data_IF_405564999862
#
_entry.id   IF_405564999862
#
_cell.length_a   1.000
_cell.length_b   1.000
_cell.length_c   1.000
_cell.angle_alpha   90.00
_cell.angle_beta   90.00
_cell.angle_gamma   90.00
#
_symmetry.space_group_name_H-M   'P 1'
#
loop_
_entity.id
_entity.type
_entity.pdbx_description
1 polymer ?
#
# COMPACT_ATOMS: atom_id res chain seq x y z
N UNK A 1 2.34 -14.46 2.16
CA UNK A 1 3.56 -13.52 2.24
C UNK A 1 5.07 -14.07 3.22
N UNK A 2 6.05 -13.88 2.60
CA UNK A 2 7.60 -14.82 3.55
C UNK A 2 7.73 -13.60 4.51
N UNK A 3 8.40 -14.61 5.34
CA UNK A 3 8.98 -12.97 6.44
C UNK A 3 10.16 -12.39 5.90
N UNK A 4 11.17 -12.59 4.80
CA UNK A 4 12.00 -12.39 3.83
C UNK A 4 11.09 -10.77 3.07
N UNK A 5 10.13 -11.07 3.35
CA UNK A 5 9.67 -9.44 2.20
C UNK A 5 8.77 -8.49 3.65
N UNK A 6 8.64 -8.97 4.34
CA UNK A 6 7.96 -8.29 5.54
C UNK A 6 8.74 -6.59 6.09
N UNK A 7 10.07 -7.08 5.89
CA UNK A 7 11.03 -5.61 6.00
C UNK A 7 10.62 -4.40 5.13
N UNK A 8 10.57 -4.63 4.04
CA UNK A 8 10.89 -3.86 3.09
C UNK A 8 9.51 -3.30 2.59
N UNK A 9 8.19 -4.34 3.17
CA UNK A 9 6.53 -3.70 2.97
C UNK A 9 6.82 -2.85 3.82
N UNK A 10 7.65 -2.78 5.06
CA UNK A 10 7.17 -1.72 6.41
C UNK A 10 7.71 -0.50 5.77
N UNK A 11 8.83 -0.57 5.29
CA UNK A 11 9.98 0.40 4.45
C UNK A 11 9.16 1.16 3.25
N UNK A 12 8.52 0.19 2.39
CA UNK A 12 7.82 1.04 1.66
C UNK A 12 6.73 1.85 2.07
N UNK A 13 5.69 1.09 2.47
CA UNK A 13 4.46 1.56 3.09
C UNK A 13 4.24 2.20 4.01
N UNK A 14 4.53 2.29 4.75
CA UNK A 14 4.90 2.69 6.20
C UNK A 14 5.20 4.75 6.61
N UNK A 15 4.49 5.06 7.18
CA UNK A 15 5.57 5.88 7.70
C UNK A 15 6.27 6.50 9.39
N UNK A 16 6.81 7.06 9.37
CA UNK A 16 7.73 6.73 10.62
C UNK A 16 6.78 7.11 11.94
N UNK A 17 5.80 7.96 11.95
CA UNK A 17 4.94 7.96 12.83
C UNK A 17 3.94 6.97 13.33
N UNK A 18 3.34 6.04 12.02
CA UNK A 18 2.72 4.63 12.17
C UNK A 18 3.27 3.73 13.03
N UNK A 19 4.61 3.32 12.58
CA UNK A 19 5.44 2.32 13.34
C UNK A 19 6.07 2.68 14.62
N UNK A 20 6.50 4.35 14.84
CA UNK A 20 6.21 4.42 16.22
C UNK A 20 4.82 4.51 17.08
N UNK A 21 3.63 4.17 16.44
CA UNK A 21 2.52 4.50 17.04
C UNK A 21 2.24 2.99 17.75
N UNK A 22 2.30 2.10 16.54
CA UNK A 22 2.35 0.50 16.73
C UNK A 22 2.87 0.13 18.14
N UNK A 23 4.81 0.60 18.10
CA UNK A 23 5.64 0.31 19.13
C UNK A 23 5.19 0.87 20.21
N UNK A 24 4.64 1.91 21.16
CA UNK A 24 3.83 2.59 21.91
C UNK A 24 3.11 2.06 22.36
N UNK A 25 1.87 1.31 21.42
CA UNK A 25 1.15 0.46 22.15
C UNK A 25 1.44 -0.78 23.07
N UNK A 26 3.04 -1.22 22.70
CA UNK A 26 2.98 -2.32 23.28
C UNK A 26 5.09 -2.31 24.21
N UNK A 27 5.09 -0.75 24.06
CA UNK A 27 5.93 -0.10 25.24
C UNK A 27 6.26 -0.35 26.70
N UNK A 28 4.91 0.10 26.96
CA UNK A 28 4.40 0.60 28.48
C UNK A 28 4.61 -1.40 29.11
N UNK A 29 4.56 -2.09 28.25
CA UNK A 29 4.24 -3.71 29.21
C UNK A 29 5.75 -4.00 28.42
N UNK A 30 6.61 -3.63 28.12
CA UNK A 30 7.98 -3.59 27.59
C UNK A 30 9.20 -3.20 27.22
N UNK A 31 9.43 -1.93 28.31
CA UNK A 31 10.25 -1.40 28.81
C UNK A 31 11.47 -1.42 27.80
N UNK A 32 12.46 -2.39 28.37
CA UNK A 32 13.81 -2.87 28.29
C UNK A 32 14.05 -3.42 27.11
N UNK A 33 12.94 -3.81 26.15
CA UNK A 33 12.72 -4.22 24.97
C UNK A 33 12.24 -3.34 23.68
N UNK A 34 11.13 -2.75 23.75
CA UNK A 34 10.66 -1.70 22.58
C UNK A 34 11.41 -0.36 22.77
N UNK A 35 11.69 0.11 21.69
CA UNK A 35 12.53 1.24 21.72
C UNK A 35 11.73 2.55 20.86
N UNK A 36 11.64 3.72 20.90
CA UNK A 36 10.60 4.36 20.35
C UNK A 36 12.06 5.21 19.42
N UNK A 37 12.88 5.55 19.58
CA UNK A 37 13.74 6.27 19.30
C UNK A 37 14.86 5.95 18.24
N UNK A 38 14.76 6.43 17.13
CA UNK A 38 15.61 6.04 15.83
C UNK A 38 15.14 6.50 14.27
N UNK A 39 16.09 6.00 13.40
CA UNK A 39 15.27 6.61 12.13
C UNK A 39 14.17 5.62 11.72
N UNK A 40 13.61 5.59 10.32
CA UNK A 40 12.86 4.46 10.19
C UNK A 40 13.24 2.98 9.98
N UNK A 41 14.45 2.65 9.38
CA UNK A 41 14.92 1.64 9.53
C UNK A 41 15.44 1.18 11.00
N UNK A 42 15.36 2.01 11.63
CA UNK A 42 16.06 1.26 13.21
C UNK A 42 14.50 0.94 13.86
N UNK A 43 13.49 0.94 13.57
CA UNK A 43 12.05 1.35 14.48
C UNK A 43 11.69 0.10 13.47
N UNK A 44 11.95 -0.03 12.20
CA UNK A 44 11.63 -1.46 11.45
C UNK A 44 12.02 -2.77 11.98
N UNK A 45 13.47 -2.49 11.87
CA UNK A 45 14.37 -3.74 12.87
C UNK A 45 13.76 -4.07 14.16
N UNK A 46 13.46 -2.98 15.16
CA UNK A 46 12.78 -3.18 16.23
C UNK A 46 11.67 -3.63 16.25
N UNK A 47 10.90 -3.63 15.39
CA UNK A 47 9.60 -4.19 15.12
C UNK A 47 9.72 -5.65 14.62
N UNK A 48 10.34 -6.29 14.09
CA UNK A 48 11.00 -7.27 13.47
C UNK A 48 11.26 -8.10 14.85
N UNK A 49 12.47 -7.90 15.43
CA UNK A 49 12.96 -8.20 17.00
C UNK A 49 11.73 -8.41 18.19
N UNK A 50 10.89 -6.81 17.99
CA UNK A 50 9.40 -7.81 18.50
C UNK A 50 8.64 -8.69 18.71
N UNK A 51 8.11 -9.03 17.18
CA UNK A 51 7.83 -10.12 16.56
C UNK A 51 8.25 -11.58 16.59
N UNK A 52 9.73 -11.66 16.44
CA UNK A 52 10.53 -12.42 16.62
C UNK A 52 10.72 -13.27 18.57
N UNK A 53 10.47 -11.85 19.62
CA UNK A 53 9.93 -12.55 20.77
C UNK A 53 8.71 -12.20 21.61
N UNK A 54 7.35 -12.17 20.24
CA UNK A 54 5.91 -12.90 20.87
C UNK A 54 5.66 -11.92 21.14
N UNK A 55 6.31 -10.10 21.25
CA UNK A 55 6.08 -9.11 22.12
C UNK A 55 5.04 -8.02 21.13
N UNK A 56 5.10 -8.21 19.87
CA UNK A 56 4.18 -7.90 18.76
C UNK A 56 3.51 -8.87 18.05
N UNK A 57 2.24 -9.23 17.59
CA UNK A 57 1.32 -10.51 16.91
C UNK A 57 1.70 -9.53 15.60
N UNK A 58 1.78 -11.16 14.56
CA UNK A 58 2.41 -10.80 13.30
C UNK A 58 0.94 -10.02 12.74
N UNK A 59 -0.37 -10.26 13.31
CA UNK A 59 -1.55 -10.11 13.17
C UNK A 59 -1.57 -8.40 13.23
N UNK A 60 -0.64 -7.64 14.08
CA UNK A 60 -0.61 -6.67 14.13
C UNK A 60 0.18 -5.68 13.22
N UNK A 61 1.56 -5.96 12.75
CA UNK A 61 1.82 -5.81 11.77
C UNK A 61 1.56 -6.20 10.31
N UNK A 62 0.61 -6.74 9.88
CA UNK A 62 -0.84 -7.11 8.92
C UNK A 62 -0.83 -5.69 9.22
N UNK A 63 -2.00 -5.76 9.88
CA UNK A 63 -2.90 -4.74 9.86
C UNK A 63 -2.40 -3.49 10.06
N UNK A 64 -0.96 -3.33 10.23
CA UNK A 64 -0.33 -2.22 9.95
C UNK A 64 -0.01 -1.54 8.41
N UNK A 65 0.29 -2.42 7.83
CA UNK A 65 0.43 -2.82 6.69
C UNK A 65 -0.78 -2.70 5.86
N UNK A 66 -1.58 -3.44 6.13
CA UNK A 66 -3.20 -2.81 5.19
C UNK A 66 -3.68 -1.37 5.32
N UNK A 67 -3.34 -0.80 7.00
CA UNK A 67 -3.97 0.73 7.17
C UNK A 67 -2.67 1.53 5.93
N UNK A 68 -1.40 1.12 5.91
CA UNK A 68 -0.71 2.21 5.33
C UNK A 68 -1.09 1.91 3.63
N UNK A 69 -1.61 0.88 3.42
CA UNK A 69 -2.06 0.68 1.83
C UNK A 69 -3.36 1.58 1.95
N UNK A 70 -3.65 1.43 2.83
CA UNK A 70 -5.47 2.47 2.50
C UNK A 70 -5.13 3.90 2.66
N UNK A 71 -4.15 4.72 3.48
CA UNK A 71 -3.52 5.76 4.32
C UNK A 71 -1.99 6.00 4.36
N UNK A 72 -1.42 5.71 3.64
CA UNK A 72 -0.23 6.00 3.99
C UNK A 72 0.37 6.96 2.79
N UNK A 73 1.66 6.73 1.92
CA UNK A 73 2.32 7.75 1.41
C UNK A 73 1.21 7.26 -0.04
N UNK A 74 0.39 8.42 -0.60
CA UNK A 74 -0.30 8.08 -2.08
C UNK A 74 -0.42 9.70 -2.36
N UNK A 75 -0.69 9.35 -3.91
CA UNK A 75 -1.34 9.90 -4.69
C UNK A 75 -2.25 9.97 -4.59
N UNK A 76 -3.14 11.13 -4.41
CA UNK A 76 -4.62 11.21 -4.29
C UNK A 76 -5.20 12.06 -5.18
N UNK A 77 -6.34 11.79 -5.98
CA UNK A 77 -6.86 12.15 -7.12
C UNK A 77 -8.59 12.17 -6.67
N UNK A 78 -8.83 13.47 -6.31
CA UNK A 78 -10.07 13.52 -6.42
C UNK A 78 -10.96 14.15 -7.12
N UNK A 79 -12.20 13.47 -7.44
CA UNK A 79 -12.66 13.45 -8.54
C UNK A 79 -14.70 13.82 -8.05
N UNK A 80 -15.51 14.68 -8.41
CA UNK A 80 -16.59 15.67 -7.68
C UNK A 80 -17.82 15.26 -9.18
N UNK A 81 -18.53 14.87 -8.50
CA UNK A 81 -19.38 14.64 -10.17
C UNK A 81 -20.56 15.91 -10.31
N UNK A 82 -19.87 15.79 -11.75
CA UNK A 82 -20.75 17.34 -12.34
C UNK A 82 -22.25 17.91 -12.02
N UNK A 83 -23.18 16.34 -11.76
CA UNK A 83 -24.38 16.63 -11.60
C UNK A 83 -24.97 15.69 -10.42
N UNK A 84 -25.47 16.22 -9.47
CA UNK A 84 -26.48 15.28 -8.41
C UNK A 84 -26.63 13.77 -8.83
N UNK A 85 -27.37 14.02 -10.37
CA UNK A 85 -28.31 13.22 -10.71
C UNK A 85 -27.26 11.92 -10.73
N UNK A 86 -26.01 11.78 -11.04
CA UNK A 86 -25.22 10.62 -11.25
C UNK A 86 -25.03 10.23 -9.60
N UNK A 87 -25.22 11.01 -8.76
CA UNK A 87 -24.63 10.10 -7.52
C UNK A 87 -25.48 8.92 -7.00
N UNK A 88 -27.06 8.50 -7.36
CA UNK A 88 -27.59 7.91 -7.40
C UNK A 88 -27.27 6.96 -8.06
N UNK A 89 -26.49 7.16 -8.63
CA UNK A 89 -25.86 5.78 -9.47
C UNK A 89 -24.88 4.95 -8.67
N UNK A 90 -23.80 5.41 -8.36
CA UNK A 90 -22.48 5.25 -7.53
C UNK A 90 -22.70 5.10 -6.27
N UNK A 91 -24.00 5.78 -5.47
CA UNK A 91 -24.69 5.82 -4.02
C UNK A 91 -24.92 3.78 -3.96
N UNK A 92 -25.44 3.15 -4.76
CA UNK A 92 -25.76 2.08 -4.48
C UNK A 92 -24.51 1.26 -4.60
N UNK A 93 -23.39 0.89 -4.03
CA UNK A 93 -22.22 0.44 -3.62
C UNK A 93 -22.50 -1.28 -3.68
N UNK A 94 -23.70 -1.89 -3.62
CA UNK A 94 -24.06 -3.40 -3.44
C UNK A 94 -24.11 -3.20 -5.26
N UNK A 95 -25.24 -2.55 -5.99
CA UNK A 95 -25.06 -2.81 -7.20
C UNK A 95 -23.33 -2.76 -8.03
N UNK A 96 -22.68 -1.81 -7.84
CA UNK A 96 -21.40 -1.52 -8.47
C UNK A 96 -20.51 -2.38 -7.99
N UNK A 97 -20.63 -2.97 -6.87
CA UNK A 97 -19.59 -4.30 -6.36
C UNK A 97 -20.52 -5.68 -7.21
N UNK A 98 -21.92 -5.65 -6.85
CA UNK A 98 -22.30 -6.97 -8.15
C UNK A 98 -21.92 -6.79 -9.60
N UNK A 99 -21.98 -5.92 -10.19
CA UNK A 99 -21.22 -5.43 -11.53
C UNK A 99 -19.71 -5.99 -11.73
N UNK A 100 -19.53 -5.29 -11.20
CA UNK A 100 -17.75 -5.56 -10.97
C UNK A 100 -17.56 -6.97 -10.68
N UNK A 101 -18.06 -7.21 -9.59
CA UNK A 101 -17.94 -9.11 -9.39
C UNK A 101 -18.54 -10.16 -9.93
N UNK A 102 -19.11 -9.84 -11.06
CA UNK A 102 -20.71 -10.34 -11.59
C UNK A 102 -20.29 -12.18 -11.69
N UNK A 103 -18.98 -12.09 -11.45
CA UNK A 103 -18.65 -13.91 -11.42
C UNK A 103 -17.31 -14.16 -10.45
N UNK A 104 -17.40 -13.32 -9.18
CA UNK A 104 -16.17 -13.46 -8.36
C UNK A 104 -16.86 -13.32 -6.92
N UNK A 105 -16.78 -14.81 -6.24
CA UNK A 105 -17.63 -14.49 -4.86
C UNK A 105 -16.09 -13.69 -3.71
N UNK A 106 -16.45 -13.31 -2.72
CA UNK A 106 -15.96 -12.59 -1.87
C UNK A 106 -14.74 -13.25 -1.30
N UNK A 107 -14.80 -14.63 -1.51
CA UNK A 107 -13.93 -15.84 -1.11
C UNK A 107 -13.09 -15.70 -2.03
N UNK A 108 -13.58 -15.07 -3.14
CA UNK A 108 -12.62 -15.46 -4.45
C UNK A 108 -11.37 -13.78 -4.92
N UNK A 109 -11.75 -13.50 -3.62
CA UNK A 109 -10.50 -12.25 -3.41
C UNK A 109 -9.08 -12.45 -3.32
N UNK A 110 -8.06 -12.37 -3.84
CA UNK A 110 -6.79 -12.79 -3.74
C UNK A 110 -6.27 -12.48 -1.99
N UNK A 111 -6.08 -13.11 -1.21
CA UNK A 111 -5.67 -12.89 -0.04
C UNK A 111 -4.02 -12.88 0.14
N UNK A 112 -3.64 -11.73 -0.55
CA UNK A 112 -2.12 -11.39 -0.35
C UNK A 112 -1.43 -12.41 -0.88
N UNK A 113 -1.57 -12.92 -2.46
CA UNK A 113 -0.74 -13.73 -3.15
C UNK A 113 -0.14 -12.63 -3.95
N UNK A 114 1.11 -12.82 -3.96
CA UNK A 114 1.76 -11.81 -5.32
C UNK A 114 1.42 -12.50 -6.45
N UNK A 115 0.26 -11.49 -7.25
CA UNK A 115 0.06 -12.14 -8.37
C UNK A 115 1.08 -11.47 -9.38
N UNK A 116 1.09 -12.26 -10.59
CA UNK A 116 1.80 -11.00 -11.28
C UNK A 116 0.85 -10.50 -12.77
N UNK A 117 1.09 -9.42 -13.27
CA UNK A 117 0.90 -8.61 -14.25
C UNK A 117 -0.75 -8.26 -14.98
N UNK A 118 -1.22 -8.22 -14.14
CA UNK A 118 -3.11 -8.08 -14.04
C UNK A 118 -3.52 -7.22 -13.18
N UNK A 119 -4.19 -6.10 -13.17
CA UNK A 119 -5.57 -5.65 -12.73
C UNK A 119 -6.21 -6.56 -11.91
N UNK A 120 -5.96 -6.58 -10.16
CA UNK A 120 -6.98 -7.59 -9.20
C UNK A 120 -7.97 -7.02 -8.96
N UNK A 121 -8.80 -7.06 -8.65
CA UNK A 121 -9.68 -6.92 -7.31
C UNK A 121 -9.12 -7.68 -6.04
N UNK A 122 -8.94 -6.90 -5.09
CA UNK A 122 -8.44 -7.62 -3.87
C UNK A 122 -9.26 -7.09 -2.68
N UNK A 123 -10.40 -6.45 -2.54
CA UNK A 123 -11.05 -6.20 -1.43
C UNK A 123 -12.10 -5.15 -1.97
N UNK A 124 -13.39 -5.22 -1.51
CA UNK A 124 -14.46 -4.24 -1.81
C UNK A 124 -15.56 -4.39 -0.80
N UNK A 125 -15.91 -3.36 0.30
CA UNK A 125 -16.40 -3.28 1.11
C UNK A 125 -17.64 -2.42 0.91
N UNK A 126 -18.64 -2.65 1.05
CA UNK A 126 -19.94 -2.05 1.09
C UNK A 126 -20.68 -2.24 2.81
N UNK A 127 -21.41 -1.23 2.91
CA UNK A 127 -20.70 0.06 3.26
C UNK A 127 -19.76 -0.46 3.70
N UNK A 128 -18.89 1.08 3.42
CA UNK A 128 -17.82 1.74 3.66
C UNK A 128 -17.55 1.89 4.98
N UNK A 129 -17.13 1.40 6.21
CA UNK A 129 -16.72 2.01 7.43
C UNK A 129 -18.06 2.70 7.97
N UNK A 130 -19.22 1.92 8.07
CA UNK A 130 -20.62 2.16 8.30
C UNK A 130 -21.34 3.78 7.37
N UNK A 131 -20.16 4.15 6.34
CA UNK A 131 -20.98 5.23 5.77
C UNK A 131 -21.97 4.92 4.99
N UNK A 132 -23.29 5.27 4.99
CA UNK A 132 -24.36 5.05 4.26
C UNK A 132 -23.75 5.74 2.65
N UNK A 133 -24.41 4.59 1.38
CA UNK A 133 -24.57 4.98 0.15
C UNK A 133 -22.78 4.81 -0.51
N UNK A 134 -21.87 4.52 0.68
CA UNK A 134 -20.19 4.58 0.29
C UNK A 134 -19.82 3.21 -0.28
N UNK A 135 -18.66 3.06 -0.51
CA UNK A 135 -18.06 2.13 -0.81
C UNK A 135 -16.57 2.31 -0.94
N UNK A 136 -15.76 1.08 -0.45
CA UNK A 136 -14.58 1.30 -0.92
C UNK A 136 -13.90 -0.10 -2.02
N UNK A 137 -13.36 -0.26 -2.96
CA UNK A 137 -12.37 -0.48 -3.58
C UNK A 137 -11.11 -1.23 -3.51
N UNK A 138 -10.40 -2.00 -3.48
CA UNK A 138 -8.91 -2.23 -3.78
C UNK A 138 -8.44 -3.18 -4.84
N UNK A 139 -7.65 -2.40 -5.73
CA UNK A 139 -7.20 -3.00 -6.94
C UNK A 139 -5.32 -3.33 -6.47
N UNK A 140 -5.02 -4.70 -6.83
CA UNK A 140 -3.28 -4.76 -6.86
C UNK A 140 -3.30 -5.02 -8.30
N UNK A 141 -1.82 -4.09 -8.25
CA UNK A 141 -1.28 -4.17 -9.90
C UNK A 141 0.29 -4.30 -9.28
N UNK A 142 0.63 -4.41 -10.89
CA UNK A 142 2.17 -4.40 -10.60
C UNK A 142 3.27 -3.52 -11.70
N UNK A 143 4.02 -2.52 -10.77
CA UNK A 143 4.56 -1.67 -12.47
C UNK A 143 6.20 -2.32 -12.44
N UNK A 144 6.66 -2.82 -13.74
CA UNK A 144 7.64 -2.82 -13.93
C UNK A 144 8.10 -1.93 -14.46
N UNK A 145 9.57 -1.50 -14.33
CA UNK A 145 10.55 -0.20 -14.90
C UNK A 145 12.21 -1.01 -14.84
N UNK A 146 12.79 -0.40 -15.46
CA UNK A 146 14.11 -0.67 -15.64
C UNK A 146 15.11 -0.07 -14.86
N UNK A 147 15.78 0.12 -14.31
CA UNK A 147 16.71 0.34 -13.35
C UNK A 147 18.11 0.53 -13.79
N UNK A 148 18.46 1.28 -13.27
CA UNK A 148 20.31 1.20 -13.87
C UNK A 148 21.15 0.41 -12.51
N UNK A 149 21.34 -0.56 -12.49
CA UNK A 149 22.27 -1.26 -11.61
C UNK A 149 23.92 -1.21 -11.58
N UNK A 150 24.55 -0.73 -13.13
CA UNK A 150 25.96 -0.49 -13.24
C UNK A 150 25.96 0.11 -14.27
N UNK A 151 26.47 1.17 -14.02
CA UNK A 151 27.86 1.93 -15.60
C UNK A 151 29.46 1.74 -15.40
N UNK A 152 29.32 1.36 -16.28
CA UNK A 152 30.66 1.16 -16.69
C UNK A 152 31.25 1.99 -18.47
N UNK A 153 32.39 2.67 -17.95
CA UNK A 153 33.44 3.48 -19.03
C UNK A 153 34.56 2.59 -19.10
N UNK A 154 34.97 2.17 -20.07
CA UNK A 154 36.02 1.09 -20.70
C UNK A 154 36.14 1.53 -22.44
N UNK A 155 37.86 2.11 -22.50
CA UNK A 155 38.12 2.01 -23.41
C UNK A 155 37.53 3.29 -24.76
N UNK A 156 36.71 4.35 -23.69
CA UNK A 156 35.75 5.24 -24.72
C UNK A 156 34.41 4.61 -24.81
N UNK A 157 33.96 3.53 -24.34
CA UNK A 157 32.90 2.95 -24.70
C UNK A 157 31.75 3.16 -23.28
N UNK A 158 30.87 3.19 -23.36
CA UNK A 158 29.76 3.60 -22.12
C UNK A 158 29.48 2.37 -22.26
N UNK A 159 29.29 1.00 -21.31
CA UNK A 159 28.38 -0.05 -20.88
C UNK A 159 27.36 0.56 -19.88
N UNK A 160 25.57 0.74 -20.25
CA UNK A 160 25.00 0.56 -19.22
C UNK A 160 24.35 -0.74 -18.97
N UNK A 161 24.20 -1.18 -17.57
CA UNK A 161 23.61 -2.43 -17.35
C UNK A 161 21.82 -1.75 -16.45
N UNK A 162 21.09 -2.53 -17.20
CA UNK A 162 19.58 -1.95 -16.50
C UNK A 162 18.90 -3.21 -15.77
N UNK A 163 18.08 -3.35 -14.86
CA UNK A 163 17.63 -4.58 -14.46
C UNK A 163 16.16 -3.57 -14.23
N UNK A 164 15.06 -5.16 -14.54
CA UNK A 164 14.20 -4.99 -14.41
C UNK A 164 13.71 -5.25 -13.02
N UNK A 165 13.21 -4.11 -12.42
CA UNK A 165 12.64 -4.07 -11.05
C UNK A 165 11.25 -4.19 -11.20
N UNK A 166 10.58 -4.64 -10.45
CA UNK A 166 9.12 -4.99 -10.26
C UNK A 166 8.79 -4.44 -8.81
N UNK A 167 7.83 -3.22 -9.37
CA UNK A 167 7.17 -2.69 -7.83
C UNK A 167 5.60 -3.15 -7.61
N UNK A 168 5.13 -3.54 -6.42
CA UNK A 168 3.62 -3.37 -6.25
C UNK A 168 3.21 -1.54 -6.22
N UNK A 169 1.82 -2.09 -6.89
CA UNK A 169 1.33 -0.87 -6.73
C UNK A 169 -0.15 -1.46 -6.38
N UNK A 170 -0.66 -0.33 -5.10
CA UNK A 170 -2.43 -0.61 -4.84
C UNK A 170 -2.98 0.70 -5.07
N UNK A 171 -4.34 0.48 -6.06
CA UNK A 171 -5.12 1.12 -6.18
C UNK A 171 -5.88 1.53 -5.15
N UNK A 172 -6.54 2.24 -4.19
CA UNK A 172 -7.83 2.34 -3.38
C UNK A 172 -8.73 3.61 -4.13
N UNK A 173 -9.93 2.70 -4.68
CA UNK A 173 -10.84 3.38 -5.01
C UNK A 173 -11.79 3.76 -3.78
N UNK A 174 -12.56 5.04 -3.94
CA UNK A 174 -13.31 5.09 -2.27
C UNK A 174 -14.63 6.06 -2.75
N UNK A 175 -15.93 5.92 -2.54
CA UNK A 175 -16.84 6.84 -3.53
C UNK A 175 -17.09 7.16 -1.92
N UNK A 176 -17.65 8.46 -1.24
CA UNK A 176 -17.77 8.94 -0.14
C UNK A 176 -19.45 8.94 0.48
N UNK A 177 -19.86 8.35 -0.61
CA UNK A 177 -21.78 8.33 -0.40
C UNK A 177 -22.54 9.86 -1.02
N UNK A 178 -21.49 11.06 -1.10
CA UNK A 178 -21.74 12.36 -1.21
C UNK A 178 -21.16 13.04 -2.31
N UNK A 179 -20.93 12.14 -3.48
CA UNK A 179 -20.90 12.65 -4.42
C UNK A 179 -19.21 12.60 -4.99
N UNK A 180 -18.94 12.53 -4.22
CA UNK A 180 -17.11 12.42 -4.42
C UNK A 180 -16.59 11.24 -4.52
N UNK A 181 -15.61 11.08 -5.58
CA UNK A 181 -15.07 9.74 -5.71
C UNK A 181 -13.67 9.93 -5.37
N UNK A 182 -13.06 9.61 -4.42
CA UNK A 182 -11.32 9.76 -4.47
C UNK A 182 -10.57 8.08 -4.95
N UNK A 183 -9.61 8.49 -5.45
CA UNK A 183 -8.51 7.50 -6.01
C UNK A 183 -7.61 7.94 -5.77
N UNK A 184 -6.75 6.65 -4.60
CA UNK A 184 -5.37 6.80 -4.32
C UNK A 184 -4.30 5.49 -5.05
N UNK A 185 -3.43 6.34 -5.18
CA UNK A 185 -2.43 5.42 -5.52
C UNK A 185 -1.28 5.48 -4.85
N UNK A 186 -0.77 3.77 -4.44
CA UNK A 186 0.54 3.95 -3.70
C UNK A 186 1.73 4.26 -4.16
N UNK A 187 2.48 5.29 -3.90
CA UNK A 187 3.71 5.76 -4.23
C UNK A 187 4.70 5.23 -3.78
N UNK A 188 5.31 4.77 -4.75
CA UNK A 188 6.71 3.49 -5.14
C UNK A 188 7.94 4.41 -4.67
N UNK A 189 8.63 4.10 -3.80
CA UNK A 189 9.91 4.63 -3.63
C UNK A 189 10.71 5.33 -4.45
N UNK A 190 10.68 5.11 -5.64
CA UNK A 190 10.85 5.44 -7.30
C UNK A 190 9.54 6.83 -7.85
N UNK A 191 8.76 7.08 -7.06
CA UNK A 191 7.85 8.32 -7.19
C UNK A 191 8.29 9.39 -6.49
N UNK A 192 9.50 9.08 -5.70
CA UNK A 192 9.96 10.14 -4.52
C UNK A 192 10.55 11.15 -5.69
N UNK A 193 10.74 12.49 -5.26
CA UNK A 193 11.77 13.56 -6.24
C UNK A 193 13.39 13.47 -6.03
N UNK A 194 13.40 12.24 -4.87
CA UNK A 194 15.27 12.04 -4.86
C UNK A 194 15.77 10.76 -6.67
N UNK A 195 14.61 10.64 -7.11
CA UNK A 195 14.63 9.19 -8.28
C UNK A 195 15.06 10.03 -9.48
N UNK A 196 14.24 11.39 -9.42
CA UNK A 196 14.59 11.99 -10.73
C UNK A 196 15.67 12.93 -10.28
N UNK A 197 16.95 13.12 -9.06
CA UNK A 197 17.89 13.57 -9.00
C UNK A 197 19.00 12.61 -9.13
N UNK A 198 18.50 11.31 -8.99
CA UNK A 198 19.96 10.65 -9.33
C UNK A 198 19.69 10.10 -10.84
N UNK A 199 18.91 10.56 -11.41
CA UNK A 199 18.90 10.14 -13.23
C UNK A 199 19.31 11.19 -13.72
N UNK A 200 20.19 12.71 -13.32
CA UNK A 200 20.51 13.81 -13.73
C UNK A 200 21.86 14.20 -13.09
#
# INVERSE_FOLDING_TARGET
MSKKELPSLLDELTTIDQLHSLLKIYKDNNKDVVRLSGNKSDLIENILDCMGLSIIPFEKVYELIQDAEEFGNQYIYLYETVHSHFNKVYNNGKSVKSNILKNRSQKDFPKITLIPSKFEWVDFRVPNRGVENSWLGKIYDKKEREVLKNETVSAGQRTVVYEIESTRVVYVVHWNGKGNLEYRISRTSYDSAKSLNECL
#
